data_IF_439889050838
#
_entry.id   IF_439889050838
#
_cell.length_a   1.000
_cell.length_b   1.000
_cell.length_c   1.000
_cell.angle_alpha   90.00
_cell.angle_beta   90.00
_cell.angle_gamma   90.00
#
_symmetry.space_group_name_H-M   'P 1'
#
loop_
_entity.id
_entity.type
_entity.pdbx_description
1 polymer ?
#
# COMPACT_ATOMS: atom_id res chain seq x y z
N UNK A 1 -10.86 5.28 12.64
CA UNK A 1 -10.26 5.30 14.28
C UNK A 1 -9.58 6.08 14.67
N UNK A 2 -9.50 6.86 15.50
CA UNK A 2 -8.88 7.78 16.14
C UNK A 2 -9.10 8.11 17.84
N UNK A 3 -8.37 8.37 18.63
CA UNK A 3 -8.34 9.39 20.22
C UNK A 3 -7.85 10.61 20.03
N UNK A 4 -9.16 11.12 20.61
CA UNK A 4 -8.54 12.25 20.89
C UNK A 4 -7.89 13.17 22.30
N UNK A 5 -6.85 13.19 21.81
CA UNK A 5 -5.65 13.57 22.64
C UNK A 5 -6.12 14.94 23.50
N UNK A 6 -6.72 16.08 23.08
CA UNK A 6 -7.76 17.24 23.40
C UNK A 6 -8.62 17.61 22.83
N UNK A 7 -9.71 17.92 23.69
CA UNK A 7 -10.66 18.53 22.68
C UNK A 7 -11.84 17.38 22.09
N UNK A 8 -13.20 17.80 21.16
CA UNK A 8 -14.10 17.26 20.53
C UNK A 8 -13.32 15.64 20.50
N UNK A 9 -14.56 14.70 19.66
CA UNK A 9 -14.06 13.76 19.14
C UNK A 9 -13.84 13.69 17.28
N UNK A 10 -12.76 13.49 16.60
CA UNK A 10 -13.11 13.70 15.53
C UNK A 10 -14.08 13.76 14.62
N UNK A 11 -15.52 12.67 14.73
CA UNK A 11 -16.34 12.69 13.90
C UNK A 11 -17.45 13.64 14.52
N UNK A 12 -16.73 14.81 15.48
CA UNK A 12 -18.02 15.27 15.87
C UNK A 12 -17.45 16.70 15.15
N UNK A 13 -16.02 17.40 14.10
CA UNK A 13 -15.45 17.76 13.78
C UNK A 13 -15.29 17.96 12.35
N UNK A 14 -15.25 16.51 11.56
CA UNK A 14 -15.02 16.33 10.02
C UNK A 14 -16.67 15.25 10.22
N UNK A 15 -16.68 16.08 8.88
CA UNK A 15 -18.22 15.64 8.51
C UNK A 15 -17.48 13.46 7.96
N UNK A 16 -18.04 13.00 7.15
CA UNK A 16 -17.61 11.69 6.94
C UNK A 16 -16.45 12.53 5.60
N UNK A 17 -15.83 11.55 5.03
CA UNK A 17 -15.05 11.82 3.75
C UNK A 17 -16.14 11.04 2.12
N UNK A 18 -16.22 11.94 1.14
CA UNK A 18 -16.76 11.26 0.01
C UNK A 18 -16.08 10.17 -0.49
N UNK A 19 -16.50 9.03 -1.18
CA UNK A 19 -15.80 7.85 -1.49
C UNK A 19 -15.04 8.43 -2.52
N UNK A 20 -15.65 9.02 -3.49
CA UNK A 20 -14.80 9.58 -4.74
C UNK A 20 -13.58 10.25 -4.42
N UNK A 21 -14.15 11.25 -3.30
CA UNK A 21 -12.24 11.80 -3.04
C UNK A 21 -11.11 11.09 -2.43
N UNK A 22 -11.85 9.81 -1.85
CA UNK A 22 -10.73 8.71 -0.94
C UNK A 22 -9.81 8.14 -2.32
N UNK A 23 -11.00 7.94 -3.13
CA UNK A 23 -10.36 6.97 -4.84
C UNK A 23 -9.56 8.19 -5.21
N UNK A 24 -9.69 9.31 -5.61
CA UNK A 24 -8.98 10.60 -5.78
C UNK A 24 -7.34 10.48 -5.47
N UNK A 25 -7.68 10.17 -4.13
CA UNK A 25 -6.61 10.58 -2.79
C UNK A 25 -5.62 9.26 -3.46
N UNK A 26 -6.39 8.30 -3.13
CA UNK A 26 -5.61 6.80 -3.47
C UNK A 26 -5.04 7.06 -4.78
N UNK A 27 -5.27 7.39 -6.09
CA UNK A 27 -4.74 7.47 -7.25
C UNK A 27 -3.81 8.68 -7.55
N UNK A 28 -4.06 9.65 -6.66
CA UNK A 28 -2.87 10.87 -6.22
C UNK A 28 -1.88 10.27 -6.22
N UNK A 29 -1.75 9.60 -4.73
CA UNK A 29 -0.62 8.54 -4.05
C UNK A 29 0.47 7.98 -5.11
N UNK A 30 -0.40 7.10 -6.03
CA UNK A 30 0.35 6.26 -7.20
C UNK A 30 0.98 6.94 -7.75
N UNK A 31 1.08 8.03 -8.26
CA UNK A 31 1.89 9.28 -9.07
C UNK A 31 2.98 9.17 -8.79
N UNK A 32 3.66 9.35 -7.05
CA UNK A 32 4.54 9.27 -6.52
C UNK A 32 5.58 8.35 -6.59
N UNK A 33 5.42 7.47 -7.37
CA UNK A 33 6.08 6.04 -8.07
C UNK A 33 6.07 5.39 -8.69
N UNK A 34 6.96 6.09 -9.98
CA UNK A 34 7.32 5.62 -11.37
C UNK A 34 8.57 5.14 -11.81
N UNK A 35 9.56 5.30 -11.65
CA UNK A 35 10.57 4.74 -11.07
C UNK A 35 11.69 4.09 -10.22
N UNK A 36 12.86 3.68 -10.06
CA UNK A 36 13.34 3.05 -8.97
C UNK A 36 13.81 4.55 -8.34
N UNK A 37 14.51 5.10 -8.66
CA UNK A 37 15.15 6.50 -7.55
C UNK A 37 13.62 6.86 -7.21
N UNK A 38 12.15 6.54 -7.53
CA UNK A 38 10.89 7.26 -6.54
C UNK A 38 11.42 6.94 -5.27
N UNK A 39 11.62 5.14 -5.05
CA UNK A 39 11.42 3.98 -3.81
C UNK A 39 12.70 3.40 -3.12
N UNK A 40 13.82 4.47 -4.03
CA UNK A 40 15.41 4.03 -3.43
C UNK A 40 15.56 4.02 -2.35
N UNK A 41 15.64 3.40 -1.65
CA UNK A 41 15.98 3.56 0.32
C UNK A 41 14.58 3.49 0.77
N UNK A 42 13.36 2.95 0.43
CA UNK A 42 12.11 3.36 1.12
C UNK A 42 11.54 2.29 0.18
N UNK A 43 11.76 1.17 0.13
CA UNK A 43 11.71 -0.71 -0.94
C UNK A 43 10.55 -0.71 -0.01
N UNK A 44 10.56 -1.19 1.22
CA UNK A 44 9.96 -2.19 1.97
C UNK A 44 8.48 -0.91 2.17
N UNK A 45 8.74 0.04 2.62
CA UNK A 45 7.09 0.98 3.21
C UNK A 45 6.69 1.35 1.53
N UNK A 46 7.34 1.29 0.35
CA UNK A 46 6.49 0.84 -0.65
C UNK A 46 5.58 0.11 -1.16
N UNK A 47 5.82 -1.03 -1.02
CA UNK A 47 5.61 -2.79 -1.18
C UNK A 47 4.16 -2.75 -0.32
N UNK A 48 4.51 -1.91 1.22
CA UNK A 48 3.26 -2.43 2.12
C UNK A 48 2.72 -1.47 1.42
N UNK A 49 2.90 -0.05 1.37
CA UNK A 49 1.45 1.33 0.75
C UNK A 49 0.76 0.96 -0.58
N UNK A 50 1.51 0.29 -1.66
CA UNK A 50 0.46 -0.13 -2.73
C UNK A 50 -0.31 -1.03 -1.98
N UNK A 51 0.33 -2.49 -1.38
CA UNK A 51 -0.85 -3.41 -0.70
C UNK A 51 -1.81 -2.90 0.10
N UNK A 52 -1.29 -1.46 0.79
CA UNK A 52 -2.74 -1.20 1.72
C UNK A 52 -3.53 -0.29 0.69
N UNK A 53 -3.26 0.81 -0.67
CA UNK A 53 -3.82 1.27 -1.17
C UNK A 53 -4.86 0.62 -1.79
N UNK A 54 -4.39 -0.94 -2.72
CA UNK A 54 -5.06 -2.13 -3.52
C UNK A 54 -5.70 -2.43 -2.59
N UNK A 55 -5.86 -2.54 -1.24
CA UNK A 55 -6.62 -3.44 -0.35
C UNK A 55 -8.37 -2.33 0.14
N UNK A 56 -7.63 -1.22 -0.06
CA UNK A 56 -8.69 0.24 0.21
C UNK A 56 -9.39 0.11 -0.85
N UNK A 57 -8.70 0.62 -2.04
CA UNK A 57 -9.16 0.40 -3.84
C UNK A 57 -10.16 -0.60 -3.78
N UNK A 58 -9.96 -1.66 -3.25
CA UNK A 58 -11.05 -2.80 -3.39
C UNK A 58 -12.30 -3.28 -2.78
N UNK A 59 -11.90 -2.58 -1.14
CA UNK A 59 -12.64 -3.24 -0.13
C UNK A 59 -13.31 -1.78 0.22
N UNK A 60 -13.01 -0.47 0.50
CA UNK A 60 -13.53 0.46 1.01
C UNK A 60 -13.22 0.58 2.08
N UNK A 61 -12.31 0.01 2.59
CA UNK A 61 -11.82 -0.38 4.30
C UNK A 61 -9.97 -0.19 3.99
N UNK A 62 -9.66 0.39 5.63
CA UNK A 62 -8.43 0.59 5.87
C UNK A 62 -7.61 -0.63 6.68
N UNK A 63 -6.85 -1.03 6.86
CA UNK A 63 -6.38 -2.37 6.90
C UNK A 63 -4.52 -1.80 7.13
N UNK A 64 -4.09 -2.29 8.55
CA UNK A 64 -2.68 -2.90 8.63
C UNK A 64 -1.94 -3.23 7.94
N UNK A 65 -0.74 -2.94 7.99
CA UNK A 65 0.37 -3.23 6.97
C UNK A 65 0.74 -4.24 6.71
N UNK A 66 0.74 -5.57 7.88
CA UNK A 66 0.86 -6.76 7.59
C UNK A 66 -0.31 -7.63 6.79
N UNK A 67 -1.56 -7.09 7.45
CA UNK A 67 -3.18 -7.61 7.05
C UNK A 67 -3.14 -7.30 5.43
N UNK A 68 -2.91 -6.11 5.09
CA UNK A 68 -2.85 -5.58 3.63
C UNK A 68 -2.40 -6.69 3.26
N UNK A 69 -0.83 -6.75 3.40
CA UNK A 69 0.31 -7.28 2.61
C UNK A 69 -0.41 -9.38 2.46
N UNK A 70 -0.77 -9.77 3.08
CA UNK A 70 -1.59 -11.28 3.02
C UNK A 70 -2.12 -11.32 2.60
N UNK A 71 -3.40 -9.95 2.59
CA UNK A 71 -4.62 -9.95 1.36
C UNK A 71 -4.25 -9.55 -0.18
N UNK A 72 -2.86 -9.07 0.11
CA UNK A 72 -2.83 -8.97 -1.81
C UNK A 72 -1.94 -10.47 -1.98
N UNK A 73 -0.94 -11.25 -1.08
CA UNK A 73 -0.09 -12.14 -1.63
C UNK A 73 -1.10 -13.10 -2.20
N UNK A 74 -2.43 -13.37 -1.51
CA UNK A 74 -3.28 -13.97 -2.28
C UNK A 74 -3.95 -13.96 -3.43
N UNK A 75 -3.69 -12.86 -3.95
CA UNK A 75 -4.40 -12.31 -5.38
C UNK A 75 -3.02 -12.13 -6.36
N UNK A 76 -1.87 -11.86 -5.88
CA UNK A 76 -0.58 -11.31 -6.60
C UNK A 76 0.03 -13.12 -7.44
N UNK A 77 0.69 -12.89 -8.72
CA UNK A 77 1.47 -14.46 -9.12
C UNK A 77 2.38 -14.70 -8.47
N UNK A 78 2.34 -15.64 -8.19
CA UNK A 78 3.21 -16.67 -7.78
C UNK A 78 4.86 -16.29 -7.74
N UNK A 79 5.47 -15.34 -8.88
CA UNK A 79 6.62 -14.89 -8.79
C UNK A 79 6.63 -13.30 -8.43
N UNK A 80 5.51 -12.66 -7.83
CA UNK A 80 5.48 -11.42 -7.25
C UNK A 80 5.48 -11.70 -5.11
N UNK A 81 5.40 -12.77 -5.11
CA UNK A 81 4.61 -13.06 -3.51
C UNK A 81 6.09 -13.26 -3.00
N UNK A 82 7.42 -13.55 -3.11
CA UNK A 82 8.65 -12.89 -2.95
C UNK A 82 8.98 -11.35 -2.19
N UNK A 83 8.60 -10.38 -2.75
CA UNK A 83 8.88 -9.31 -2.65
C UNK A 83 7.46 -8.99 -1.54
N UNK A 84 6.68 -8.92 -1.34
CA UNK A 84 5.67 -8.67 -0.49
C UNK A 84 6.03 -9.89 0.50
N UNK A 85 6.12 -10.63 0.79
CA UNK A 85 6.79 -11.45 1.91
C UNK A 85 7.36 -11.13 2.80
N UNK A 86 9.02 -10.35 2.01
CA UNK A 86 9.91 -10.06 2.55
C UNK A 86 9.48 -8.70 3.45
N UNK A 87 8.93 -7.65 2.83
CA UNK A 87 8.38 -6.88 2.84
C UNK A 87 7.73 -6.82 4.50
N UNK A 88 6.79 -7.82 4.70
CA UNK A 88 5.88 -8.05 5.95
C UNK A 88 7.10 -8.86 6.97
N UNK A 89 7.67 -9.66 6.50
CA UNK A 89 8.49 -9.86 7.61
C UNK A 89 9.51 -9.06 8.07
N UNK A 90 10.09 -8.16 7.13
CA UNK A 90 11.02 -7.02 7.75
C UNK A 90 10.31 -6.04 8.34
N UNK A 91 9.18 -5.84 8.36
CA UNK A 91 7.91 -4.69 8.80
C UNK A 91 7.77 -5.25 9.93
N UNK A 92 7.73 -6.52 10.67
CA UNK A 92 7.49 -7.50 11.63
C UNK A 92 8.77 -7.62 12.71
N UNK A 93 9.66 -7.28 12.03
CA UNK A 93 10.50 -7.45 12.83
C UNK A 93 11.41 -9.17 12.56
N UNK A 94 10.87 -9.90 11.85
CA UNK A 94 11.16 -11.06 11.61
C UNK A 94 12.34 -11.07 11.03
N UNK A 95 12.63 -10.65 9.45
CA UNK A 95 13.50 -10.82 9.05
C UNK A 95 14.46 -9.51 8.24
N UNK A 96 15.94 -9.63 8.00
CA UNK A 96 16.37 -8.43 7.24
C UNK A 96 15.70 -7.67 6.35
N UNK A 97 15.73 -6.34 6.02
CA UNK A 97 15.21 -5.74 4.86
C UNK A 97 16.11 -6.10 3.92
N UNK A 98 16.25 -6.56 2.39
CA UNK A 98 17.17 -6.88 1.62
C UNK A 98 16.60 -6.15 0.41
N UNK A 99 15.01 -5.43 -0.13
CA UNK A 99 14.40 -5.91 -1.23
C UNK A 99 15.22 -4.85 -2.35
N UNK A 100 16.25 -3.66 -1.53
CA UNK A 100 17.25 -2.73 -2.56
C UNK A 100 18.05 -4.03 -3.24
N UNK A 101 18.55 -5.35 -2.54
CA UNK A 101 19.20 -6.02 -3.50
C UNK A 101 18.04 -6.80 -4.70
N UNK A 102 16.86 -6.58 -4.62
CA UNK A 102 15.97 -7.40 -5.69
C UNK A 102 15.39 -6.39 -6.29
N UNK A 103 16.44 -5.25 -6.41
CA UNK A 103 15.60 -3.71 -7.79
C UNK A 103 14.58 -4.32 -8.65
N UNK A 104 15.42 -5.31 -9.55
CA UNK A 104 14.21 -5.58 -10.69
C UNK A 104 12.88 -6.34 -10.69
N UNK A 105 12.84 -7.26 -9.50
CA UNK A 105 11.53 -7.95 -8.76
C UNK A 105 11.03 -6.91 -8.52
N UNK A 106 11.21 -6.19 -7.55
CA UNK A 106 10.75 -4.92 -6.98
C UNK A 106 10.09 -4.16 -8.11
N UNK A 107 10.74 -3.14 -9.27
CA UNK A 107 10.42 -2.65 -10.42
C UNK A 107 8.90 -3.17 -10.81
N UNK A 108 9.02 -4.89 -11.26
CA UNK A 108 7.99 -5.54 -11.47
C UNK A 108 6.74 -5.06 -10.64
N UNK A 109 6.88 -5.70 -9.29
CA UNK A 109 5.83 -6.01 -8.25
C UNK A 109 5.22 -4.28 -8.50
N UNK A 110 6.06 -3.19 -8.15
CA UNK A 110 5.18 -1.79 -8.04
C UNK A 110 4.38 -1.61 -9.50
N UNK A 111 5.25 -1.84 -10.49
CA UNK A 111 4.26 -1.95 -11.93
C UNK A 111 2.85 -2.83 -12.33
N UNK A 112 2.81 -3.67 -11.39
CA UNK A 112 2.18 -4.85 -11.49
C UNK A 112 1.00 -4.11 -10.52
N UNK A 113 1.44 -4.18 -9.18
CA UNK A 113 0.22 -3.73 -8.38
C UNK A 113 0.01 -2.80 -8.60
N UNK A 114 0.41 -0.90 -9.13
CA UNK A 114 -0.52 -0.11 -9.69
C UNK A 114 -1.10 -0.45 -10.80
N UNK A 115 -1.10 -1.49 -11.54
CA UNK A 115 -1.61 -1.71 -13.02
C UNK A 115 -2.99 -2.29 -11.99
N UNK A 116 -3.30 -3.31 -10.81
CA UNK A 116 -3.97 -3.75 -10.43
C UNK A 116 -4.75 -2.82 -9.66
N UNK A 117 -4.41 -1.37 -9.01
CA UNK A 117 -5.34 -0.62 -8.37
C UNK A 117 -5.64 0.17 -9.65
N UNK A 118 -4.87 0.63 -10.67
CA UNK A 118 -5.64 1.58 -11.65
C UNK A 118 -6.85 1.06 -11.92
N UNK A 119 -7.08 -0.38 -12.25
CA UNK A 119 -8.05 -0.83 -12.87
C UNK A 119 -9.29 -0.74 -11.79
N UNK A 120 -9.40 -0.63 -10.58
CA UNK A 120 -10.22 -0.85 -9.81
C UNK A 120 -10.81 0.77 -9.51
N UNK A 121 -9.75 1.77 -9.51
CA UNK A 121 -10.23 2.93 -8.85
C UNK A 121 -10.66 3.74 -10.34
N UNK A 122 -10.15 3.29 -11.38
CA UNK A 122 -10.46 4.20 -12.44
C UNK A 122 -11.88 3.62 -13.50
N UNK A 123 -13.24 3.34 -12.47
CA UNK A 123 -14.46 2.74 -12.68
C UNK A 123 -15.07 3.84 -11.99
#
# INVERSE_FOLDING_TARGET
HSVALVGPAAEELFDPVPEQDLFEALNETLTLWNSPPDWAGDERNVVLTLSRIWYSAVTGRIAPKDVAADWAMERLPAQYQPVILEARQAYLGQEEDRLASRADQLEEFVHYVKGEITKVVGK
#
